data_IF_028947777985
#
_entry.id   IF_028947777985
#
_cell.length_a   1.000
_cell.length_b   1.000
_cell.length_c   1.000
_cell.angle_alpha   90.00
_cell.angle_beta   90.00
_cell.angle_gamma   90.00
#
_symmetry.space_group_name_H-M   'P 1'
#
loop_
_entity.id
_entity.type
_entity.pdbx_description
1 polymer ?
#
# COMPACT_ATOMS: atom_id res chain seq x y z
N UNK A 1 1.77 -20.13 5.19
CA UNK A 1 1.03 -19.16 5.98
C UNK A 1 0.61 -18.98 7.54
N UNK A 2 1.05 -18.06 8.28
CA UNK A 2 0.90 -18.35 10.24
C UNK A 2 -0.07 -16.88 10.47
N UNK A 3 -0.85 -17.36 11.52
CA UNK A 3 -1.23 -15.81 11.90
C UNK A 3 -0.41 -15.35 12.42
N UNK A 4 -0.58 -13.93 11.79
CA UNK A 4 0.14 -12.69 12.39
C UNK A 4 -0.15 -11.87 13.21
N UNK A 5 0.49 -10.53 12.98
CA UNK A 5 -0.11 -9.33 13.83
C UNK A 5 -1.71 -8.62 13.38
N UNK A 6 -2.19 -8.21 14.43
CA UNK A 6 -3.98 -7.98 14.22
C UNK A 6 -4.56 -9.10 13.64
N UNK A 7 -4.73 -10.59 13.45
CA UNK A 7 -4.75 -11.22 12.89
C UNK A 7 -4.89 -11.24 11.29
N UNK A 8 -4.20 -10.85 10.96
CA UNK A 8 -3.25 -11.12 9.62
C UNK A 8 -2.87 -11.96 8.89
N UNK A 9 -2.90 -13.05 8.01
CA UNK A 9 -2.44 -13.80 7.52
C UNK A 9 -0.78 -13.45 6.98
N UNK A 10 0.42 -14.23 7.83
CA UNK A 10 1.74 -13.56 7.09
C UNK A 10 2.26 -14.77 6.61
N UNK A 11 3.47 -14.21 5.79
CA UNK A 11 4.14 -15.62 5.19
C UNK A 11 5.01 -16.67 6.28
N UNK A 12 4.88 -17.47 5.95
CA UNK A 12 5.71 -18.46 7.16
C UNK A 12 7.28 -18.43 6.53
N UNK A 13 8.49 -17.08 7.66
CA UNK A 13 9.57 -17.11 7.15
C UNK A 13 10.61 -18.60 7.33
N UNK A 14 10.07 -18.92 6.59
CA UNK A 14 11.95 -20.07 6.36
C UNK A 14 13.02 -19.47 6.12
N UNK A 15 14.19 -19.82 6.59
CA UNK A 15 15.58 -19.06 6.85
C UNK A 15 15.76 -17.94 5.82
N UNK A 16 15.41 -18.93 4.52
CA UNK A 16 16.04 -17.85 2.99
C UNK A 16 14.93 -17.14 2.40
N UNK A 17 13.50 -17.01 3.23
CA UNK A 17 12.45 -16.79 2.01
C UNK A 17 12.36 -15.15 2.03
N UNK A 18 13.03 -13.72 2.79
CA UNK A 18 13.05 -13.08 2.42
C UNK A 18 13.43 -12.33 1.43
N UNK A 19 13.16 -11.69 0.50
CA UNK A 19 12.99 -11.02 -0.91
C UNK A 19 13.42 -9.81 -0.25
N UNK A 20 14.73 -8.92 -0.52
CA UNK A 20 15.45 -7.83 -0.99
C UNK A 20 13.74 -6.43 -1.39
N UNK A 21 13.62 -5.64 -0.29
CA UNK A 21 12.77 -4.81 -0.80
C UNK A 21 13.22 -3.97 -1.98
N UNK A 22 14.60 -3.75 -2.18
CA UNK A 22 15.64 -2.79 -3.24
C UNK A 22 15.56 -3.83 -4.72
N UNK A 23 14.67 -5.09 -4.51
CA UNK A 23 14.66 -5.82 -5.80
C UNK A 23 13.16 -5.95 -6.43
N UNK A 24 12.12 -5.50 -5.75
CA UNK A 24 10.82 -5.47 -6.07
C UNK A 24 10.29 -4.35 -7.13
N UNK A 25 10.04 -5.08 -8.33
CA UNK A 25 9.26 -4.18 -9.33
C UNK A 25 7.89 -3.33 -8.90
N UNK A 26 7.62 -4.23 -8.16
CA UNK A 26 5.30 -3.65 -7.86
C UNK A 26 5.02 -3.94 -6.77
N UNK A 27 4.70 -2.83 -6.09
CA UNK A 27 3.82 -3.04 -4.73
C UNK A 27 2.07 -2.62 -4.79
N UNK A 28 1.53 -3.45 -4.59
CA UNK A 28 0.09 -3.48 -4.53
C UNK A 28 -0.59 -2.90 -3.00
N UNK A 29 -0.41 -1.90 -2.89
CA UNK A 29 -0.53 -0.86 -1.72
C UNK A 29 -2.55 -0.58 -1.09
N UNK A 30 -3.14 -1.70 0.01
CA UNK A 30 -4.06 -1.12 0.36
C UNK A 30 -4.39 0.15 1.09
N UNK A 31 -5.04 0.80 1.04
CA UNK A 31 -5.87 1.80 2.14
C UNK A 31 -6.95 1.99 2.38
N UNK A 32 -6.93 3.34 3.48
CA UNK A 32 -8.81 3.58 3.46
C UNK A 32 -9.15 4.54 2.59
N UNK A 33 -8.35 5.10 1.94
CA UNK A 33 -8.78 6.13 0.81
C UNK A 33 -7.21 6.95 -0.03
N UNK A 34 -7.27 7.27 -0.71
CA UNK A 34 -6.59 7.43 -1.61
C UNK A 34 -7.19 9.59 -2.27
N UNK A 35 -6.42 10.19 -2.04
CA UNK A 35 -6.30 11.76 -2.59
C UNK A 35 -5.98 11.75 -4.03
N UNK A 36 -6.30 13.57 -4.81
CA UNK A 36 -6.36 13.42 -6.38
C UNK A 36 -4.84 12.94 -6.62
N UNK A 37 -3.64 13.09 -5.24
CA UNK A 37 -2.22 13.22 -5.59
C UNK A 37 -1.36 11.36 -5.66
N UNK A 38 -2.27 11.11 -4.78
CA UNK A 38 -2.31 9.61 -4.19
C UNK A 38 -1.65 9.59 -3.09
N UNK A 39 -1.73 10.65 -2.38
CA UNK A 39 -1.67 9.74 -1.02
C UNK A 39 -2.74 9.32 0.09
N UNK A 40 -2.05 8.34 0.71
CA UNK A 40 -3.05 7.55 1.47
C UNK A 40 -3.37 7.96 2.70
N UNK A 41 -4.59 7.30 2.96
CA UNK A 41 -4.60 7.30 4.11
C UNK A 41 -4.61 5.63 4.51
N UNK A 42 -3.70 5.55 5.57
CA UNK A 42 -3.49 4.24 5.72
C UNK A 42 -4.48 3.68 7.39
N UNK A 43 -3.71 2.69 8.05
CA UNK A 43 -4.58 2.12 9.44
C UNK A 43 -3.63 2.36 10.58
N UNK A 44 -3.14 3.62 10.06
CA UNK A 44 -2.28 3.86 11.49
C UNK A 44 -1.02 3.56 11.19
N UNK A 45 0.13 3.77 12.35
CA UNK A 45 1.64 3.21 12.72
C UNK A 45 2.50 2.77 11.64
N UNK A 46 2.38 3.77 10.21
CA UNK A 46 3.30 4.06 9.60
C UNK A 46 4.40 3.01 9.31
N UNK A 47 3.48 1.76 8.35
CA UNK A 47 3.99 0.76 8.40
C UNK A 47 4.71 1.30 6.77
N UNK A 48 3.81 1.45 5.75
CA UNK A 48 3.99 1.64 4.48
C UNK A 48 5.09 3.09 4.31
N UNK A 49 4.72 3.75 4.60
CA UNK A 49 6.08 5.47 4.72
C UNK A 49 6.91 4.28 5.03
N UNK A 50 7.60 3.78 6.19
CA UNK A 50 8.46 3.22 6.42
C UNK A 50 8.91 2.30 5.18
N UNK A 51 8.19 1.22 4.69
CA UNK A 51 9.09 0.26 4.08
C UNK A 51 8.76 0.66 2.74
N UNK A 52 8.15 1.73 1.71
CA UNK A 52 8.13 2.31 0.93
C UNK A 52 9.43 2.83 0.45
N UNK A 53 10.30 3.56 1.50
CA UNK A 53 11.33 3.77 1.30
C UNK A 53 12.46 3.07 0.80
N UNK A 54 12.47 1.99 1.14
CA UNK A 54 13.35 0.43 0.78
C UNK A 54 13.19 -0.10 -0.22
N UNK A 55 12.07 0.72 -0.91
CA UNK A 55 11.57 -0.11 -2.51
C UNK A 55 11.72 0.83 -3.91
N UNK A 56 13.41 1.83 -3.92
CA UNK A 56 12.92 2.62 -4.51
C UNK A 56 12.78 2.75 -6.32
N UNK A 57 12.59 1.30 -6.41
CA UNK A 57 12.59 1.04 -8.57
C UNK A 57 11.22 0.33 -8.31
N UNK A 58 10.03 0.55 -7.29
CA UNK A 58 9.55 -0.43 -7.58
C UNK A 58 7.77 0.78 -7.54
N UNK A 59 7.37 0.31 -8.68
CA UNK A 59 5.59 0.98 -8.47
C UNK A 59 5.04 0.39 -7.88
N UNK A 60 3.92 2.24 -7.06
CA UNK A 60 3.09 1.88 -6.30
C UNK A 60 2.14 1.95 -6.61
N UNK A 61 1.22 0.80 -6.83
CA UNK A 61 -0.61 0.63 -7.03
C UNK A 61 -1.07 0.73 -6.35
N UNK A 62 -1.95 1.95 -5.45
CA UNK A 62 -2.81 2.11 -5.15
C UNK A 62 -4.19 0.89 -5.23
N UNK A 63 -5.11 0.24 -4.13
CA UNK A 63 -6.35 -0.31 -4.17
C UNK A 63 -6.82 0.27 -2.80
N UNK A 64 -8.09 0.29 -3.47
CA UNK A 64 -9.21 1.00 -2.20
C UNK A 64 -10.68 0.61 -3.01
N UNK A 65 -11.45 0.49 -2.03
CA UNK A 65 -13.01 0.09 -1.93
C UNK A 65 -13.52 1.54 -1.93
N UNK A 66 -13.20 2.55 -1.59
CA UNK A 66 -13.23 4.20 -1.52
C UNK A 66 -13.87 4.50 -3.00
N UNK A 67 -15.18 5.15 -2.82
CA UNK A 67 -16.04 4.80 -4.05
C UNK A 67 -15.83 6.66 -4.40
N UNK A 68 -15.40 7.84 -3.34
CA UNK A 68 -15.66 8.68 -3.68
C UNK A 68 -14.19 9.35 -3.44
N UNK A 69 -13.88 10.28 -4.50
CA UNK A 69 -12.70 11.15 -4.17
C UNK A 69 -12.91 11.87 -2.93
N UNK A 70 -10.92 12.05 -2.59
CA UNK A 70 -10.83 12.77 -1.32
C UNK A 70 -9.92 13.79 -2.46
N UNK A 71 -10.41 15.12 -1.69
CA UNK A 71 -9.74 16.47 -2.72
C UNK A 71 -7.97 16.20 -2.17
N UNK A 72 -7.81 16.40 -0.71
CA UNK A 72 -6.71 16.56 0.07
C UNK A 72 -6.69 15.32 1.31
N UNK A 73 -5.30 14.66 1.56
CA UNK A 73 -5.29 14.01 2.69
C UNK A 73 -4.42 14.88 3.06
N UNK A 74 -4.19 15.01 4.67
CA UNK A 74 -3.32 15.14 5.18
C UNK A 74 -1.91 14.61 5.18
N UNK A 75 -0.75 14.97 4.63
CA UNK A 75 0.55 14.30 4.61
C UNK A 75 1.76 14.90 5.51
N UNK A 76 2.25 13.95 5.57
CA UNK A 76 4.36 14.21 6.32
C UNK A 76 5.20 14.59 4.96
N UNK A 77 6.33 14.79 4.94
CA UNK A 77 6.96 15.25 3.99
C UNK A 77 8.19 13.62 3.80
N UNK A 78 7.56 12.99 5.07
CA UNK A 78 8.09 11.34 4.23
C UNK A 78 7.25 10.27 3.61
N UNK A 79 5.84 11.01 3.44
CA UNK A 79 5.03 9.84 2.84
C UNK A 79 4.88 10.41 0.98
N UNK A 80 5.21 8.85 0.62
CA UNK A 80 5.42 8.25 -0.71
C UNK A 80 3.73 8.42 -1.11
N UNK A 81 3.38 9.24 -2.53
CA UNK A 81 2.11 9.04 -3.13
C UNK A 81 2.59 7.62 -4.10
N UNK A 82 1.33 7.37 -4.28
CA UNK A 82 1.38 6.27 -5.47
C UNK A 82 0.89 6.62 -6.99
N UNK A 83 1.64 6.21 -7.75
CA UNK A 83 0.77 6.34 -9.41
C UNK A 83 0.09 6.26 -9.63
N UNK A 84 -0.64 5.38 -9.25
CA UNK A 84 -2.16 5.06 -9.60
C UNK A 84 -3.14 4.57 -8.65
N UNK A 85 -4.57 4.26 -8.32
CA UNK A 85 -5.41 4.16 -7.81
C UNK A 85 -6.40 3.11 -8.89
N UNK A 86 -6.54 1.69 -8.39
CA UNK A 86 -7.46 0.82 -8.86
C UNK A 86 -8.83 0.57 -7.63
N UNK A 87 -9.84 0.81 -8.35
CA UNK A 87 -10.75 0.77 -7.91
C UNK A 87 -11.91 -0.34 -8.39
N UNK A 88 -12.84 -0.81 -7.83
CA UNK A 88 -13.36 -1.67 -8.35
C UNK A 88 -14.35 -0.82 -9.39
N UNK A 89 -14.33 -1.17 -10.72
CA UNK A 89 -16.09 -1.04 -11.45
C UNK A 89 -16.59 -1.80 -11.12
N UNK A 90 -18.38 -1.65 -11.25
CA UNK A 90 -19.53 -1.69 -11.07
C UNK A 90 -19.16 -3.16 -12.26
N UNK A 91 -20.01 -4.16 -11.39
CA UNK A 91 -19.69 -5.80 -12.54
C UNK A 91 -20.90 -5.32 -13.18
N UNK A 92 -21.33 -4.89 -14.90
CA UNK A 92 -22.13 -5.23 -15.29
C UNK A 92 -22.64 -6.81 -15.60
N UNK A 93 -23.59 -6.92 -14.78
CA UNK A 93 -24.45 -7.89 -14.42
C UNK A 93 -25.68 -7.98 -16.24
#
# INVERSE_FOLDING_TARGET
EQSGSFGIYEPRLEADGAVDPATLDLLVIPALAYDQAGYRLGRGKGYYDRYLSRCPHASRIGVTFALRPIACLPHDPWDLPVEAVLTPQPALL
#
